data_IF_014789042680
#
_entry.id   IF_014789042680
#
_cell.length_a   1.000
_cell.length_b   1.000
_cell.length_c   1.000
_cell.angle_alpha   90.00
_cell.angle_beta   90.00
_cell.angle_gamma   90.00
#
_symmetry.space_group_name_H-M   'P 1'
#
loop_
_entity.id
_entity.type
_entity.pdbx_description
1 polymer ?
#
# COMPACT_ATOMS: atom_id res chain seq x y z
N UNK A 1 -21.54 -6.15 -1.06
CA UNK A 1 -21.19 -7.21 -1.41
C UNK A 1 -20.75 -7.88 -0.33
N UNK A 2 -19.44 -7.25 0.73
CA UNK A 2 -19.00 -7.75 2.06
C UNK A 2 -19.62 -7.54 3.01
N UNK A 3 -20.55 -6.78 3.23
CA UNK A 3 -21.38 -6.61 4.19
C UNK A 3 -22.68 -7.29 4.38
N UNK A 4 -23.34 -7.66 3.07
CA UNK A 4 -24.12 -9.31 2.59
C UNK A 4 -23.29 -10.58 2.97
N UNK A 5 -22.43 -10.46 2.92
CA UNK A 5 -21.53 -11.74 3.38
C UNK A 5 -20.92 -11.67 4.69
N UNK A 6 -21.32 -10.95 5.63
CA UNK A 6 -20.80 -10.56 7.24
C UNK A 6 -19.13 -10.15 7.42
N UNK A 7 -18.82 -9.43 6.31
CA UNK A 7 -17.37 -9.62 6.04
C UNK A 7 -17.26 -8.06 5.92
N UNK A 8 -15.90 -7.49 5.96
CA UNK A 8 -15.20 -6.10 6.44
C UNK A 8 -14.67 -6.24 4.95
N UNK A 9 -15.09 -4.86 3.96
CA UNK A 9 -14.23 -5.04 2.95
C UNK A 9 -13.45 -4.08 2.84
N UNK A 10 -11.80 -4.94 2.02
CA UNK A 10 -10.48 -4.56 1.83
C UNK A 10 -10.86 -3.24 0.68
N UNK A 11 -10.79 -2.18 0.61
CA UNK A 11 -10.58 -1.07 -0.28
C UNK A 11 -9.15 -0.68 -0.51
N UNK A 12 -8.54 -0.81 -1.77
CA UNK A 12 -7.05 0.36 -2.02
C UNK A 12 -7.49 1.19 -2.98
N UNK A 13 -7.35 2.49 -2.22
CA UNK A 13 -7.69 4.30 -3.06
C UNK A 13 -5.93 3.84 -3.84
N UNK A 14 -5.88 4.06 -4.99
CA UNK A 14 -4.91 4.45 -5.51
C UNK A 14 -5.19 5.48 -6.69
N UNK A 15 -5.52 6.97 -6.37
CA UNK A 15 -6.31 7.48 -7.76
C UNK A 15 -5.28 9.39 -7.50
N UNK A 16 -4.02 9.07 -6.53
CA UNK A 16 -3.74 10.53 -6.13
C UNK A 16 -2.50 10.72 -7.72
N UNK A 17 -3.22 12.31 -8.21
CA UNK A 17 -2.34 12.87 -8.85
C UNK A 17 -0.82 12.85 -9.22
N UNK A 18 -0.56 12.77 -10.44
CA UNK A 18 1.00 12.32 -10.77
C UNK A 18 1.51 11.22 -10.18
N UNK A 19 0.35 10.13 -9.80
CA UNK A 19 0.83 8.66 -9.99
C UNK A 19 1.67 8.17 -10.34
N UNK A 20 2.70 7.42 -9.41
CA UNK A 20 3.76 6.77 -9.80
C UNK A 20 5.04 7.80 -11.29
N UNK A 21 4.62 8.91 -10.58
CA UNK A 21 5.95 9.94 -11.64
C UNK A 21 5.74 9.26 -12.87
N UNK A 22 5.00 8.65 -13.90
CA UNK A 22 5.00 8.64 -14.65
C UNK A 22 5.14 7.23 -15.74
N UNK A 23 5.49 6.56 -14.50
CA UNK A 23 6.23 4.86 -14.95
C UNK A 23 5.01 4.20 -14.96
N UNK A 24 5.48 2.77 -14.72
CA UNK A 24 4.19 1.59 -15.03
C UNK A 24 3.02 1.62 -14.96
N UNK A 25 2.63 2.16 -13.49
CA UNK A 25 1.51 2.22 -12.95
C UNK A 25 0.79 3.99 -12.87
N UNK A 26 1.59 4.44 -13.91
CA UNK A 26 1.03 6.10 -14.07
C UNK A 26 -0.25 6.27 -14.59
N UNK A 27 -0.67 7.29 -13.90
CA UNK A 27 -2.61 7.37 -13.73
C UNK A 27 -3.02 8.49 -12.28
N UNK A 28 -3.99 8.43 -11.98
CA UNK A 28 -4.33 8.82 -10.90
C UNK A 28 -5.59 10.03 -11.46
N UNK A 29 -6.10 10.87 -10.62
CA UNK A 29 -6.94 11.83 -10.73
C UNK A 29 -6.32 12.96 -11.44
N UNK A 30 -6.87 14.13 -12.14
CA UNK A 30 -6.40 14.74 -13.42
C UNK A 30 -5.67 16.27 -12.60
N UNK A 31 -6.45 16.31 -11.18
CA UNK A 31 -6.15 17.52 -10.37
C UNK A 31 -6.67 17.30 -8.88
N UNK A 32 -5.87 17.92 -8.20
CA UNK A 32 -6.65 18.02 -6.41
C UNK A 32 -8.01 18.00 -6.53
N UNK A 33 -8.80 18.69 -6.85
CA UNK A 33 -9.90 18.89 -6.73
C UNK A 33 -11.16 17.62 -7.42
N UNK A 34 -10.63 17.08 -8.38
CA UNK A 34 -10.73 15.99 -8.79
C UNK A 34 -10.67 14.91 -7.75
N UNK A 35 -10.05 14.99 -7.73
CA UNK A 35 -9.20 13.38 -6.10
C UNK A 35 -9.78 14.15 -5.02
N UNK A 36 -10.27 15.38 -4.86
CA UNK A 36 -10.82 15.26 -3.51
C UNK A 36 -12.53 14.65 -3.73
N UNK A 37 -13.36 14.88 -4.93
CA UNK A 37 -14.51 15.18 -5.63
C UNK A 37 -14.87 13.17 -5.28
N UNK A 38 -13.36 12.72 -5.88
CA UNK A 38 -13.78 11.01 -6.15
C UNK A 38 -13.19 10.57 -4.65
N UNK A 39 -12.61 11.13 -3.62
CA UNK A 39 -12.12 11.17 -2.01
C UNK A 39 -13.96 11.43 -1.55
N UNK A 40 -14.82 12.17 -2.02
CA UNK A 40 -15.99 12.33 -1.58
C UNK A 40 -16.78 11.34 -1.81
N UNK A 41 -16.85 10.83 -3.34
CA UNK A 41 -17.73 9.79 -3.69
C UNK A 41 -17.30 8.53 -2.79
N UNK A 42 -16.13 8.05 -3.04
CA UNK A 42 -16.00 6.80 -2.00
C UNK A 42 -16.45 6.71 -0.82
N UNK A 43 -16.55 7.71 0.11
CA UNK A 43 -16.29 8.11 1.43
C UNK A 43 -18.41 7.81 1.47
N UNK A 44 -18.78 8.16 0.56
CA UNK A 44 -20.52 8.16 -0.09
C UNK A 44 -20.73 7.22 -0.24
N UNK A 45 -20.26 5.90 -0.96
CA UNK A 45 -20.76 4.64 -1.50
C UNK A 45 -19.74 4.06 -0.08
N UNK A 46 -18.75 3.95 0.51
CA UNK A 46 -18.83 3.15 1.94
C UNK A 46 -19.73 3.52 2.90
N UNK A 47 -20.30 4.96 3.14
CA UNK A 47 -21.33 5.36 4.13
C UNK A 47 -21.07 4.35 5.77
N UNK A 48 -22.01 3.56 6.09
CA UNK A 48 -21.74 3.40 7.29
C UNK A 48 -21.22 1.95 7.35
N UNK A 49 -21.19 1.25 6.04
CA UNK A 49 -20.76 -0.08 6.57
C UNK A 49 -19.00 -0.19 7.03
N UNK A 50 -18.49 -1.44 7.38
CA UNK A 50 -17.42 -1.80 7.64
C UNK A 50 -16.31 -1.56 6.66
N UNK A 51 -15.18 -1.01 6.41
CA UNK A 51 -14.49 -1.04 4.97
C UNK A 51 -12.67 -0.70 6.09
N UNK A 52 -11.97 -1.44 5.66
CA UNK A 52 -10.61 -1.15 5.70
C UNK A 52 -10.03 -0.89 4.63
N UNK A 53 -9.57 0.43 4.55
CA UNK A 53 -8.96 1.16 3.66
C UNK A 53 -7.10 0.94 3.80
N UNK A 54 -6.37 0.52 2.38
CA UNK A 54 -5.23 1.34 2.09
C UNK A 54 -5.32 2.38 1.21
N UNK A 55 -5.05 3.66 1.72
CA UNK A 55 -4.93 4.88 1.30
C UNK A 55 -3.37 5.10 0.82
N UNK A 56 -3.54 5.31 -0.68
CA UNK A 56 -2.69 5.53 -1.77
C UNK A 56 -1.44 5.07 -1.93
N UNK A 57 -1.29 3.61 -1.93
CA UNK A 57 0.19 2.99 -2.47
C UNK A 57 1.25 4.21 -2.86
N UNK A 58 2.71 3.55 -2.57
CA UNK A 58 3.97 4.43 -2.84
C UNK A 58 3.80 6.20 -2.89
N UNK A 59 2.43 6.65 -2.48
CA UNK A 59 2.22 8.05 -2.50
C UNK A 59 3.21 9.12 -1.07
N UNK A 60 3.53 8.55 -0.13
CA UNK A 60 4.03 9.07 1.05
C UNK A 60 5.72 8.87 0.57
N UNK A 61 5.84 7.32 -0.13
CA UNK A 61 7.41 7.17 -0.41
C UNK A 61 8.40 8.27 -1.51
N UNK A 62 7.11 8.18 -2.32
CA UNK A 62 7.67 9.03 -3.43
C UNK A 62 7.85 10.92 -2.99
N UNK A 63 7.34 10.74 -2.04
CA UNK A 63 7.64 13.01 -1.41
C UNK A 63 9.09 11.82 -0.96
N UNK A 64 9.71 11.25 -0.69
CA UNK A 64 11.46 11.11 0.02
C UNK A 64 12.31 10.64 -1.02
N UNK A 65 11.93 9.96 -1.73
CA UNK A 65 12.78 9.31 -2.86
C UNK A 65 12.96 10.75 -4.11
N UNK A 66 12.59 11.78 -4.10
CA UNK A 66 12.57 12.92 -5.16
C UNK A 66 11.48 12.37 -5.94
N UNK A 67 10.45 11.33 -6.36
CA UNK A 67 9.94 11.03 -7.36
C UNK A 67 8.93 12.14 -7.82
N UNK A 68 8.07 12.57 -6.63
CA UNK A 68 7.16 13.59 -6.76
C UNK A 68 7.48 15.19 -6.91
N UNK A 69 8.29 16.05 -7.71
CA UNK A 69 8.20 17.27 -8.43
C UNK A 69 8.42 18.28 -7.20
N UNK A 70 9.19 18.79 -6.15
CA UNK A 70 8.62 19.74 -5.48
C UNK A 70 7.47 20.46 -5.49
N UNK A 71 7.34 20.89 -6.68
CA UNK A 71 6.11 21.98 -6.62
C UNK A 71 4.70 21.22 -6.08
N UNK A 72 4.88 20.06 -6.31
CA UNK A 72 3.26 19.45 -5.79
C UNK A 72 3.45 18.48 -4.64
N UNK A 73 4.79 18.78 -4.22
CA UNK A 73 5.14 17.69 -2.75
C UNK A 73 3.65 18.74 -1.50
N UNK A 74 3.53 19.77 -1.39
CA UNK A 74 2.48 20.29 -0.32
C UNK A 74 1.07 19.91 -1.04
N UNK A 75 0.65 19.93 -2.45
CA UNK A 75 -0.65 19.43 -2.46
C UNK A 75 -0.53 17.80 -2.18
N UNK A 76 0.12 17.18 -2.68
CA UNK A 76 0.14 15.68 -2.20
C UNK A 76 -0.04 15.35 -0.67
N UNK A 77 0.65 16.59 0.33
CA UNK A 77 0.37 16.00 1.42
C UNK A 77 -0.98 16.66 1.92
N UNK A 78 -1.25 17.71 1.38
CA UNK A 78 -2.71 18.08 1.93
C UNK A 78 -4.04 17.07 1.08
N UNK A 79 -3.86 16.96 -0.07
CA UNK A 79 -4.94 15.55 -0.44
C UNK A 79 -4.47 14.61 0.54
N UNK A 80 -3.40 14.07 0.93
CA UNK A 80 -3.53 12.97 1.32
C UNK A 80 -4.38 12.84 2.98
N UNK A 81 -3.88 13.94 3.43
CA UNK A 81 -4.25 14.87 4.98
C UNK A 81 -6.14 14.53 4.79
N UNK A 82 -6.83 15.35 4.01
CA UNK A 82 -7.56 15.48 3.43
C UNK A 82 -8.71 14.27 3.33
N UNK A 83 -7.87 13.13 2.38
CA UNK A 83 -8.53 11.81 2.42
C UNK A 83 -8.61 11.08 3.67
N UNK A 84 -7.37 11.24 4.58
CA UNK A 84 -7.68 10.60 5.71
C UNK A 84 -9.02 11.36 6.64
N UNK A 85 -9.03 12.65 6.69
CA UNK A 85 -9.89 13.05 7.05
C UNK A 85 -11.24 12.86 6.96
N UNK A 86 -11.21 12.83 5.50
CA UNK A 86 -12.71 12.26 5.13
C UNK A 86 -13.01 11.32 5.29
N UNK A 87 -12.21 9.96 5.42
CA UNK A 87 -12.29 8.81 5.41
C UNK A 87 -13.17 8.59 6.91
N UNK A 88 -12.30 9.17 7.78
CA UNK A 88 -12.44 8.63 9.51
C UNK A 88 -13.58 9.93 10.13
N UNK A 89 -14.16 10.18 9.16
CA UNK A 89 -15.47 11.00 9.57
C UNK A 89 -16.60 9.81 8.72
N UNK A 90 -16.18 8.63 8.92
CA UNK A 90 -17.10 7.46 8.66
C UNK A 90 -17.11 6.50 9.62
N UNK A 91 -18.11 6.14 10.38
CA UNK A 91 -17.95 5.71 11.57
C UNK A 91 -17.66 4.03 11.78
N UNK A 92 -16.95 3.06 10.85
CA UNK A 92 -17.25 2.01 10.85
C UNK A 92 -15.63 1.67 9.89
N UNK A 93 -14.79 2.73 9.52
CA UNK A 93 -14.17 2.82 8.58
C UNK A 93 -12.56 2.98 9.23
N UNK A 94 -11.67 1.63 9.09
CA UNK A 94 -10.00 2.16 9.42
C UNK A 94 -9.49 2.53 8.07
N UNK A 95 -8.13 3.49 8.47
CA UNK A 95 -7.33 3.83 7.36
C UNK A 95 -6.10 3.60 7.41
N UNK A 96 -5.20 3.18 6.58
CA UNK A 96 -3.75 2.33 6.38
C UNK A 96 -3.53 3.25 5.56
N UNK A 97 -2.73 4.71 6.04
CA UNK A 97 -1.77 5.40 4.86
C UNK A 97 -0.75 4.26 4.15
N UNK A 98 -0.23 4.14 2.89
CA UNK A 98 1.03 3.55 2.72
C UNK A 98 2.23 4.12 2.81
N UNK A 99 3.15 3.12 3.86
CA UNK A 99 4.71 4.07 4.41
C UNK A 99 5.83 3.01 3.52
N UNK A 100 5.57 2.30 2.29
CA UNK A 100 6.56 1.82 1.27
C UNK A 100 6.51 0.32 1.97
N UNK A 101 8.12 0.09 1.78
CA UNK A 101 8.74 -1.11 2.35
C UNK A 101 10.45 -0.99 2.84
N UNK A 102 10.67 -2.25 4.00
CA UNK A 102 12.16 -2.30 4.19
C UNK A 102 13.17 -1.60 2.94
N UNK A 103 12.93 -1.97 1.97
CA UNK A 103 13.42 -1.34 0.65
C UNK A 103 13.62 -0.29 0.38
N UNK A 104 12.96 0.38 0.97
CA UNK A 104 13.00 2.30 0.17
C UNK A 104 13.11 2.91 0.98
N UNK A 105 13.29 3.19 1.89
CA UNK A 105 13.85 3.96 2.93
C UNK A 105 14.28 3.93 4.19
N UNK A 106 14.85 4.47 5.16
CA UNK A 106 14.86 3.55 6.73
C UNK A 106 13.39 4.96 7.23
N UNK A 107 12.85 4.42 8.09
CA UNK A 107 11.70 4.71 8.93
C UNK A 107 11.94 6.19 9.58
N UNK A 108 13.15 6.67 9.90
CA UNK A 108 13.71 8.10 10.39
C UNK A 108 12.94 9.03 8.96
N UNK A 109 13.13 8.71 7.57
CA UNK A 109 12.82 9.82 6.72
C UNK A 109 11.28 9.43 6.28
N UNK A 110 10.72 8.26 6.89
CA UNK A 110 9.32 8.61 5.83
C UNK A 110 8.08 8.97 7.52
N UNK A 111 8.86 9.16 8.64
CA UNK A 111 7.97 9.51 9.63
C UNK A 111 7.38 10.64 9.57
N UNK A 112 8.18 12.21 9.32
CA UNK A 112 7.78 13.10 9.06
C UNK A 112 6.78 13.66 7.62
N UNK A 113 7.16 12.69 7.38
CA UNK A 113 6.32 12.60 5.76
C UNK A 113 5.00 12.25 6.10
N UNK A 114 4.63 10.72 6.81
CA UNK A 114 3.50 10.12 7.19
C UNK A 114 2.52 11.08 7.96
N UNK A 115 3.18 11.54 8.89
CA UNK A 115 2.63 12.95 9.90
C UNK A 115 1.66 13.82 9.43
N UNK A 116 2.97 14.56 8.20
CA UNK A 116 2.00 15.24 7.61
C UNK A 116 1.46 14.98 6.51
N UNK A 117 0.87 14.11 5.58
CA UNK A 117 0.00 13.16 5.27
C UNK A 117 -1.10 12.76 6.48
N UNK A 118 -1.08 12.90 7.79
CA UNK A 118 -2.23 12.77 8.17
C UNK A 118 -2.50 11.83 9.35
N UNK A 119 -0.96 10.71 9.34
CA UNK A 119 -1.13 9.47 10.24
C UNK A 119 -1.53 9.53 11.40
N UNK A 120 -1.18 10.27 11.81
CA UNK A 120 -2.28 10.85 13.33
C UNK A 120 -3.46 10.60 13.48
N UNK A 121 -4.70 11.35 12.95
CA UNK A 121 -5.71 10.61 12.58
C UNK A 121 -6.13 9.43 11.80
N UNK A 122 -5.37 8.42 10.84
CA UNK A 122 -5.43 7.44 10.67
C UNK A 122 -5.29 6.28 11.71
N UNK A 123 -5.43 5.34 12.17
CA UNK A 123 -5.88 3.88 12.63
C UNK A 123 -4.43 3.66 12.67
N UNK A 124 -3.57 3.96 11.08
CA UNK A 124 -2.27 3.04 10.99
C UNK A 124 -1.94 3.74 9.34
N UNK A 125 -0.46 2.36 9.03
CA UNK A 125 -0.28 2.45 7.75
C UNK A 125 -0.05 1.35 7.60
N UNK A 126 -0.01 1.04 5.87
CA UNK A 126 0.53 0.16 5.44
C UNK A 126 2.25 -0.20 4.68
N UNK A 127 1.93 -1.49 5.11
CA UNK A 127 3.97 -1.67 4.77
C UNK A 127 3.91 -2.86 3.84
N UNK A 128 4.77 -2.88 3.20
CA UNK A 128 5.07 -3.78 2.02
C UNK A 128 4.42 -4.28 0.48
N UNK A 129 3.33 -3.31 0.82
CA UNK A 129 2.35 -3.18 -0.43
C UNK A 129 2.84 -3.35 -2.11
N UNK A 130 2.35 -4.52 -2.96
CA UNK A 130 3.14 -4.91 -4.10
C UNK A 130 4.09 -5.40 -4.07
N UNK A 131 4.94 -5.64 -2.64
CA UNK A 131 6.09 -5.98 -2.54
C UNK A 131 6.66 -7.14 -1.80
N UNK A 132 8.26 -7.03 -1.81
CA UNK A 132 8.17 -9.07 -1.55
C UNK A 132 9.39 -9.49 -0.15
N UNK A 133 9.19 -8.07 0.84
CA UNK A 133 10.14 -8.15 2.02
C UNK A 133 9.46 -9.16 2.60
N UNK A 134 10.37 -10.02 3.49
CA UNK A 134 9.41 -11.11 4.41
C UNK A 134 8.84 -10.47 5.76
N UNK A 135 7.63 -11.19 5.92
CA UNK A 135 6.93 -10.65 7.08
C UNK A 135 7.79 -10.32 7.90
N UNK A 136 8.83 -11.50 8.36
CA UNK A 136 9.75 -10.59 9.59
C UNK A 136 10.52 -9.18 9.30
N UNK A 137 11.08 -9.04 8.04
CA UNK A 137 11.38 -7.94 7.78
C UNK A 137 10.41 -6.49 7.92
N UNK A 138 9.13 -6.67 6.99
CA UNK A 138 8.39 -5.65 7.26
C UNK A 138 7.31 -5.56 8.40
N UNK A 139 7.63 -6.54 9.50
CA UNK A 139 7.33 -6.49 10.97
C UNK A 139 8.64 -5.23 11.79
N UNK A 140 9.96 -5.51 11.36
CA UNK A 140 10.89 -4.56 12.03
C UNK A 140 10.70 -3.92 11.82
N UNK A 141 10.85 -3.50 10.04
CA UNK A 141 10.25 -2.13 9.57
C UNK A 141 9.10 -1.08 10.29
N UNK A 142 8.11 -1.85 10.22
CA UNK A 142 6.79 -1.45 11.27
C UNK A 142 6.78 -0.72 12.32
N UNK A 143 7.38 -1.88 13.04
CA UNK A 143 7.75 -1.61 14.74
C UNK A 143 8.69 -0.06 15.01
N UNK A 144 9.41 0.04 13.98
CA UNK A 144 10.67 1.00 14.01
C UNK A 144 9.40 2.22 13.53
N UNK A 145 9.01 2.19 12.45
CA UNK A 145 7.96 3.47 11.92
C UNK A 145 7.22 3.57 13.30
N UNK A 146 6.27 2.71 13.91
CA UNK A 146 5.45 2.77 14.98
C UNK A 146 6.05 3.92 16.29
N UNK A 147 7.35 2.92 16.58
CA UNK A 147 7.93 3.95 17.50
C UNK A 147 7.89 5.52 17.29
N UNK A 148 8.36 6.02 15.68
CA UNK A 148 8.39 7.30 15.47
C UNK A 148 6.97 7.83 15.34
N UNK A 149 5.92 7.47 15.17
CA UNK A 149 4.47 7.66 14.80
C UNK A 149 3.69 7.53 15.97
N UNK A 150 4.25 7.92 17.52
CA UNK A 150 3.53 7.72 18.31
C UNK A 150 2.97 6.34 19.01
N UNK A 151 3.23 4.96 18.19
CA UNK A 151 2.53 3.56 18.70
C UNK A 151 1.43 3.52 17.53
N UNK A 152 1.58 4.19 16.11
CA UNK A 152 0.70 3.69 15.21
C UNK A 152 0.70 2.43 14.94
N UNK A 153 -0.58 1.65 14.85
CA UNK A 153 -0.32 0.14 14.18
C UNK A 153 -0.48 0.57 12.84
N UNK A 154 -0.18 -0.69 12.45
CA UNK A 154 0.21 -1.08 11.02
C UNK A 154 -0.39 -2.22 10.29
N UNK A 155 -0.76 -2.50 9.15
CA UNK A 155 -0.83 -3.69 8.48
C UNK A 155 0.32 -4.27 7.33
N UNK A 156 0.67 -5.72 7.37
CA UNK A 156 1.35 -6.26 6.11
C UNK A 156 0.99 -6.09 4.90
N UNK A 157 1.08 -6.51 3.46
CA UNK A 157 0.82 -6.92 2.60
C UNK A 157 1.91 -8.32 2.64
N UNK A 158 1.15 -9.35 2.51
CA UNK A 158 1.76 -10.58 2.44
C UNK A 158 1.70 -11.59 1.33
N UNK A 159 1.08 -10.72 0.63
CA UNK A 159 0.41 -11.45 -1.09
C UNK A 159 1.48 -12.42 -2.06
N UNK A 160 2.82 -11.80 -1.95
CA UNK A 160 4.00 -12.06 -2.53
C UNK A 160 5.37 -12.38 -2.15
N UNK A 161 5.38 -12.48 -0.69
CA UNK A 161 6.20 -12.21 0.20
C UNK A 161 7.03 -13.80 0.80
N UNK A 162 6.23 -14.92 0.05
CA UNK A 162 6.56 -16.02 0.66
C UNK A 162 8.17 -16.74 0.39
N UNK A 163 8.38 -16.34 -0.54
CA UNK A 163 10.53 -16.49 -0.48
C UNK A 163 11.42 -14.99 -0.69
N UNK A 164 10.50 -14.23 0.32
CA UNK A 164 11.15 -12.98 0.31
C UNK A 164 11.40 -12.07 -0.96
N UNK A 165 12.43 -11.34 -0.63
CA UNK A 165 12.66 -10.69 -2.28
C UNK A 165 13.76 -10.94 -3.05
N UNK A 166 13.55 -10.64 -4.61
CA UNK A 166 14.48 -10.71 -5.22
C UNK A 166 15.54 -10.56 -4.82
N UNK A 167 16.93 -11.03 -4.97
CA UNK A 167 18.12 -10.94 -4.37
C UNK A 167 19.34 -10.63 -5.92
N UNK A 168 18.79 -11.00 -7.37
CA UNK A 168 19.64 -11.23 -8.27
C UNK A 168 19.22 -10.04 -9.44
N UNK A 169 20.20 -9.56 -10.11
CA UNK A 169 19.66 -8.54 -11.40
C UNK A 169 19.47 -7.22 -10.42
N UNK A 170 19.24 -5.81 -10.74
CA UNK A 170 19.36 -4.23 -11.14
C UNK A 170 18.43 -4.40 -9.29
N UNK A 171 19.07 -3.62 -8.62
CA UNK A 171 18.19 -3.49 -7.29
C UNK A 171 16.97 -2.50 -7.78
N UNK A 172 17.36 -1.94 -8.76
CA UNK A 172 16.05 -0.48 -9.10
C UNK A 172 14.93 -1.39 -10.05
N UNK A 173 14.72 -2.53 -10.20
CA UNK A 173 14.27 -3.07 -10.86
C UNK A 173 13.43 -4.71 -10.03
N UNK A 174 14.15 -4.95 -9.08
CA UNK A 174 13.83 -6.34 -8.69
C UNK A 174 12.53 -6.26 -8.28
N UNK A 175 11.65 -4.96 -7.71
CA UNK A 175 10.65 -5.09 -7.49
C UNK A 175 9.11 -5.69 -8.58
N UNK A 176 9.83 -5.71 -9.99
CA UNK A 176 9.24 -5.75 -11.00
C UNK A 176 9.08 -6.98 -11.42
N UNK A 177 7.91 -7.77 -11.61
CA UNK A 177 7.44 -9.29 -11.63
C UNK A 177 9.05 -10.12 -11.31
N UNK A 178 9.72 -10.64 -10.28
CA UNK A 178 11.04 -10.86 -10.26
C UNK A 178 10.04 -12.45 -9.86
N UNK A 179 10.83 -13.41 -11.04
CA UNK A 179 10.97 -14.52 -10.66
C UNK A 179 11.20 -15.16 -9.25
N UNK A 180 10.59 -16.22 -9.38
CA UNK A 180 10.83 -16.96 -8.18
C UNK A 180 10.36 -16.89 -6.53
N UNK A 181 9.43 -15.74 -6.56
CA UNK A 181 8.57 -15.30 -5.60
C UNK A 181 7.48 -16.40 -5.37
N UNK A 182 6.83 -16.16 -4.27
CA UNK A 182 6.08 -17.02 -3.45
C UNK A 182 4.82 -16.56 -2.82
N UNK A 183 3.46 -16.86 -3.28
CA UNK A 183 2.52 -16.84 -1.85
C UNK A 183 3.07 -16.49 -0.83
N UNK A 184 2.59 -15.50 -0.06
CA UNK A 184 3.06 -14.88 1.51
C UNK A 184 1.98 -16.02 2.46
N UNK A 185 2.22 -15.59 3.45
CA UNK A 185 0.53 -16.13 4.56
C UNK A 185 -0.51 -15.54 4.13
N UNK A 186 -1.66 -16.05 4.16
CA UNK A 186 -3.12 -15.51 3.74
C UNK A 186 -3.40 -14.22 4.83
N UNK A 187 -4.24 -13.80 4.36
CA UNK A 187 -4.87 -12.54 5.51
C UNK A 187 -5.52 -13.23 6.78
N UNK A 188 -4.91 -12.68 7.76
CA UNK A 188 -5.25 -13.00 8.96
C UNK A 188 -5.09 -11.81 9.57
N UNK A 189 -6.32 -11.62 11.11
CA UNK A 189 -5.55 -10.79 12.44
C UNK A 189 -4.66 -11.55 13.37
N UNK A 190 -4.03 -12.55 12.97
CA UNK A 190 -3.43 -13.24 14.23
C UNK A 190 -1.93 -13.43 13.44
N UNK A 191 -1.17 -11.75 13.86
CA UNK A 191 0.22 -11.83 13.47
C UNK A 191 1.03 -11.93 14.71
N UNK A 192 1.90 -12.39 14.21
CA UNK A 192 3.24 -12.55 15.27
C UNK A 192 4.05 -11.13 16.05
N UNK A 193 2.81 -9.75 15.49
CA UNK A 193 3.49 -8.31 16.55
C UNK A 193 1.95 -7.84 16.73
N UNK A 194 2.27 -7.79 18.28
CA UNK A 194 0.56 -6.67 18.67
C UNK A 194 0.37 -5.13 17.91
N UNK A 195 1.51 -4.64 17.08
CA UNK A 195 1.67 -3.12 16.39
C UNK A 195 0.88 -4.03 14.85
N UNK A 196 1.38 -4.98 14.13
CA UNK A 196 0.72 -5.56 13.62
C UNK A 196 -1.04 -6.11 13.23
N UNK A 197 -1.86 -5.17 12.97
CA UNK A 197 -3.29 -5.15 13.19
C UNK A 197 -3.93 -6.63 12.36
N UNK A 198 -3.03 -6.75 10.74
CA UNK A 198 -3.24 -7.84 10.01
C UNK A 198 -2.58 -7.92 9.07
N UNK A 199 -1.71 -9.17 8.76
CA UNK A 199 -1.54 -9.77 7.13
C UNK A 199 -2.74 -9.52 6.33
N UNK A 200 -2.43 -8.72 5.24
CA UNK A 200 -3.25 -8.48 4.26
C UNK A 200 -2.77 -9.03 2.52
N UNK A 201 -4.01 -9.17 1.59
CA UNK A 201 -3.16 -9.31 0.59
C UNK A 201 -3.90 -7.90 -0.13
N UNK A 202 -2.59 -7.29 -0.07
CA UNK A 202 -3.59 -5.70 -1.02
C UNK A 202 -3.17 -5.52 -2.24
N UNK A 203 -2.05 -6.49 -2.91
CA UNK A 203 -1.94 -6.62 -3.99
C UNK A 203 -2.47 -8.04 -4.28
N UNK A 204 -2.85 -7.88 -5.58
CA UNK A 204 -3.75 -9.09 -6.10
C UNK A 204 -2.71 -10.37 -6.89
N UNK A 205 -2.58 -11.54 -6.06
CA UNK A 205 -1.20 -12.45 -6.73
C UNK A 205 -1.74 -12.49 -8.10
N UNK A 206 -0.96 -12.42 -9.15
CA UNK A 206 -1.27 -12.84 -10.89
C UNK A 206 -1.21 -11.37 -11.34
N UNK A 207 -1.63 -10.10 -10.67
CA UNK A 207 -1.44 -9.04 -11.36
C UNK A 207 0.02 -8.84 -12.12
N UNK A 208 0.55 -8.49 -13.32
CA UNK A 208 1.42 -7.63 -13.13
C UNK A 208 2.17 -6.35 -12.68
N UNK A 209 3.00 -6.14 -12.34
CA UNK A 209 4.06 -4.93 -12.09
C UNK A 209 4.01 -3.42 -13.36
N UNK A 210 3.95 -4.34 -14.09
CA UNK A 210 4.09 -3.94 -15.52
C UNK A 210 4.72 -4.56 -16.46
N UNK A 211 5.53 -3.68 -17.91
CA UNK A 211 5.98 -5.02 -18.61
C UNK A 211 7.43 -5.00 -18.75
N UNK A 212 8.22 -5.44 -17.61
CA UNK A 212 9.46 -5.52 -17.02
C UNK A 212 9.46 -6.97 -17.11
N UNK A 213 10.53 -7.93 -17.46
CA UNK A 213 10.83 -9.13 -17.84
C UNK A 213 9.98 -10.08 -18.05
N UNK A 214 9.09 -9.13 -19.01
CA UNK A 214 8.08 -10.07 -20.34
C UNK A 214 6.84 -9.78 -19.73
N UNK A 215 6.44 -9.06 -18.92
CA UNK A 215 4.90 -8.95 -17.99
C UNK A 215 4.01 -8.27 -19.22
N UNK A 216 2.99 -8.32 -19.03
CA UNK A 216 1.28 -7.73 -19.29
C UNK A 216 1.87 -6.33 -18.93
N UNK A 217 0.42 -5.29 -19.10
CA UNK A 217 0.96 -3.75 -18.25
C UNK A 217 0.41 -4.19 -17.25
N UNK A 218 1.19 -2.81 -15.89
CA UNK A 218 0.69 -3.35 -14.60
C UNK A 218 -0.85 -3.17 -14.45
N UNK A 219 -1.33 -3.80 -13.34
CA UNK A 219 -2.74 -4.62 -13.33
C UNK A 219 -3.59 -5.54 -14.45
N UNK A 220 -2.48 -5.65 -15.22
CA UNK A 220 -3.44 -7.00 -15.93
C UNK A 220 -3.21 -8.09 -15.71
N UNK A 221 -4.51 -9.16 -15.47
CA UNK A 221 -4.20 -10.66 -15.34
C UNK A 221 -3.40 -11.03 -16.21
N UNK A 222 -2.48 -11.96 -14.59
CA UNK A 222 -1.39 -12.68 -15.98
C UNK A 222 -1.16 -14.22 -15.43
N UNK A 223 -1.52 -15.15 -15.30
CA UNK A 223 -1.98 -16.47 -15.49
C UNK A 223 -0.90 -17.08 -14.74
N UNK A 224 0.02 -16.91 -16.06
CA UNK A 224 1.30 -17.64 -15.62
C UNK A 224 2.11 -17.48 -14.26
N UNK A 225 1.65 -15.62 -14.05
CA UNK A 225 2.41 -15.76 -12.65
C UNK A 225 1.94 -15.47 -11.43
N UNK A 226 0.72 -15.91 -11.44
CA UNK A 226 -0.48 -16.10 -10.67
C UNK A 226 -0.18 -17.57 -10.46
N UNK A 227 0.19 -19.02 -11.37
CA UNK A 227 0.34 -19.56 -11.27
C UNK A 227 1.82 -20.03 -10.17
N UNK A 228 2.71 -19.63 -10.83
CA UNK A 228 3.96 -19.32 -10.68
C UNK A 228 4.20 -19.34 -8.65
N UNK A 229 3.43 -18.31 -8.14
CA UNK A 229 3.63 -17.72 -7.10
C UNK A 229 2.84 -18.70 -6.13
N UNK A 230 1.70 -19.71 -6.66
CA UNK A 230 0.87 -20.63 -6.00
C UNK A 230 1.69 -21.74 -5.88
N UNK A 231 2.63 -22.22 -7.13
CA UNK A 231 3.37 -23.23 -7.22
C UNK A 231 4.86 -23.35 -6.61
N UNK A 232 4.89 -22.25 -6.04
CA UNK A 232 6.65 -21.91 -5.41
C UNK A 232 5.57 -21.94 -3.36
N UNK A 233 4.98 -21.57 -3.24
CA UNK A 233 3.99 -21.50 -2.10
C UNK A 233 4.12 -22.69 -1.10
N UNK A 234 4.98 -22.68 0.03
CA UNK A 234 4.73 -24.46 0.81
C UNK A 234 3.57 -23.72 2.47
#
# INVERSE_FOLDING_TARGET
AADRAGRTALLVLYDIPHRDCGRYSRGGAADGDAYRAWIAAVARGIGDRAATVVLEPDAVPHLVDGCTPPEFQEERYDLLAGAVATLKSLGRTEVYLDAGNPGWGRPGQIHEPLRRAGVEQADGFAVNVANFYSTRQSLAYGRQLSALTGGKHFVVDTSRNGNGPATDGDPGERWCNPPGRALGEPPTTRTADPLADAYLWVKRPGESDGTCKGGPKAGDWWEEYALALAGAAR
#
